data_IF_023968966415
#
_entry.id   IF_023968966415
#
_cell.length_a   1.000
_cell.length_b   1.000
_cell.length_c   1.000
_cell.angle_alpha   90.00
_cell.angle_beta   90.00
_cell.angle_gamma   90.00
#
_symmetry.space_group_name_H-M   'P 1'
#
loop_
_entity.id
_entity.type
_entity.pdbx_description
1 polymer ?
#
# COMPACT_ATOMS: atom_id res chain seq x y z
N UNK A 1 -17.42 0.01 -48.82
CA UNK A 1 -18.25 0.34 -48.07
C UNK A 1 -17.95 -0.18 -46.91
N UNK A 2 -16.60 -1.11 -46.38
CA UNK A 2 -16.37 -2.00 -45.77
C UNK A 2 -15.54 -1.89 -44.41
N UNK A 3 -14.01 -0.83 -44.54
CA UNK A 3 -13.23 -0.62 -44.11
C UNK A 3 -13.72 -0.18 -42.88
N UNK A 4 -14.56 1.17 -42.68
CA UNK A 4 -14.98 1.49 -41.54
C UNK A 4 -15.84 0.86 -40.71
N UNK A 5 -16.59 -0.09 -41.24
CA UNK A 5 -17.62 -1.22 -40.00
C UNK A 5 -16.31 -2.25 -39.70
N UNK A 6 -15.16 -2.35 -40.11
CA UNK A 6 -14.34 -3.12 -39.61
C UNK A 6 -12.96 -2.38 -38.19
N UNK A 7 -13.32 -1.31 -38.57
CA UNK A 7 -12.38 -0.14 -37.48
C UNK A 7 -13.49 0.45 -36.06
N UNK A 8 -14.57 0.78 -36.78
CA UNK A 8 -15.68 0.55 -35.62
C UNK A 8 -15.69 -1.16 -35.12
N UNK A 9 -15.82 -1.93 -35.46
CA UNK A 9 -16.25 -2.85 -35.06
C UNK A 9 -14.84 -3.30 -33.87
N UNK A 10 -13.57 -3.23 -34.10
CA UNK A 10 -12.35 -3.40 -33.45
C UNK A 10 -12.28 -2.52 -32.19
N UNK A 11 -12.91 -1.12 -32.42
CA UNK A 11 -12.58 0.17 -31.23
C UNK A 11 -14.11 -0.45 -30.30
N UNK A 12 -14.75 -1.23 -30.35
CA UNK A 12 -15.96 -1.42 -29.54
C UNK A 12 -15.55 -2.57 -29.18
N UNK A 13 -14.28 -3.34 -29.46
CA UNK A 13 -14.30 -4.58 -28.55
C UNK A 13 -12.85 -4.53 -27.69
N UNK A 14 -11.89 -3.41 -27.71
CA UNK A 14 -11.49 -2.65 -26.59
C UNK A 14 -11.55 -1.83 -25.60
N UNK A 15 -12.94 -1.49 -25.28
CA UNK A 15 -13.67 -1.21 -24.43
C UNK A 15 -14.37 -2.31 -23.26
N UNK A 16 -13.91 -3.22 -23.76
CA UNK A 16 -14.74 -4.88 -22.87
C UNK A 16 -13.35 -5.42 -21.77
N UNK A 17 -12.01 -4.97 -21.78
CA UNK A 17 -10.80 -5.22 -21.67
C UNK A 17 -10.80 -4.80 -20.18
N UNK A 18 -11.73 -4.17 -19.37
CA UNK A 18 -11.49 -3.80 -18.59
C UNK A 18 -11.64 -5.46 -17.15
N UNK A 19 -10.68 -6.08 -17.31
CA UNK A 19 -10.35 -7.14 -15.93
C UNK A 19 -10.89 -6.53 -14.82
N UNK A 20 -11.86 -6.55 -13.68
CA UNK A 20 -11.93 -6.38 -12.12
C UNK A 20 -10.42 -7.05 -11.75
N UNK A 21 -10.10 -6.97 -11.43
CA UNK A 21 -8.75 -7.54 -10.52
C UNK A 21 -9.25 -7.26 -8.95
N UNK A 22 -9.51 -8.53 -8.46
CA UNK A 22 -9.54 -8.17 -6.68
C UNK A 22 -8.05 -8.37 -6.16
N UNK A 23 -7.39 -7.48 -6.15
CA UNK A 23 -6.34 -7.93 -5.26
C UNK A 23 -6.38 -7.89 -3.44
N UNK A 24 -6.21 -9.28 -3.76
CA UNK A 24 -5.88 -9.81 -2.15
C UNK A 24 -5.11 -9.53 -1.80
N UNK A 25 -5.12 -8.90 -0.44
CA UNK A 25 -3.29 -8.20 0.23
C UNK A 25 -3.56 -6.80 0.83
N UNK A 26 -2.61 -6.61 1.34
CA UNK A 26 -2.18 -5.28 1.93
C UNK A 26 -1.93 -4.18 1.28
N UNK A 27 -2.52 -4.23 0.20
CA UNK A 27 -2.19 -2.80 -0.99
C UNK A 27 -2.61 -1.45 -0.02
N UNK A 28 -4.00 -1.37 0.51
CA UNK A 28 -4.72 -0.48 0.93
C UNK A 28 -5.63 -1.40 2.31
N UNK A 29 -5.67 -0.79 3.52
CA UNK A 29 -6.54 -0.74 4.60
C UNK A 29 -7.00 0.27 5.25
N UNK A 30 -8.19 0.18 5.84
CA UNK A 30 -8.45 1.48 6.53
C UNK A 30 -9.38 1.75 7.71
N UNK A 31 -8.73 1.66 8.73
CA UNK A 31 -9.48 1.29 9.35
C UNK A 31 -9.83 2.50 10.77
N UNK A 32 -11.06 3.17 10.77
CA UNK A 32 -11.91 3.85 11.51
C UNK A 32 -12.16 3.62 12.80
N UNK A 33 -11.28 4.74 13.53
CA UNK A 33 -11.68 5.18 15.23
C UNK A 33 -11.87 6.52 15.75
N UNK A 34 -13.00 6.19 16.69
CA UNK A 34 -12.76 7.86 17.31
C UNK A 34 -11.83 7.67 18.62
N UNK A 35 -10.86 9.42 18.72
CA UNK A 35 -10.33 9.86 19.73
C UNK A 35 -10.99 10.73 20.20
N UNK A 36 -11.48 10.36 21.39
CA UNK A 36 -12.48 11.67 21.86
C UNK A 36 -13.23 12.18 21.44
N UNK A 37 -13.88 13.34 20.79
CA UNK A 37 -14.72 14.01 19.89
C UNK A 37 -14.08 14.17 18.22
N UNK A 38 -12.85 13.51 17.94
CA UNK A 38 -12.04 13.21 16.47
C UNK A 38 -12.82 11.76 16.52
N UNK A 39 -12.64 11.84 15.17
CA UNK A 39 -12.98 10.60 13.60
C UNK A 39 -11.88 10.78 12.99
N UNK A 40 -11.29 9.73 13.32
CA UNK A 40 -9.62 9.41 12.50
C UNK A 40 -9.95 7.82 11.94
N UNK A 41 -9.10 7.89 10.67
CA UNK A 41 -8.95 7.09 9.70
C UNK A 41 -7.35 6.78 9.59
N UNK A 42 -6.77 5.67 10.19
CA UNK A 42 -5.43 4.89 9.62
C UNK A 42 -5.66 4.48 8.55
N UNK A 43 -4.52 4.82 7.91
CA UNK A 43 -4.66 4.29 6.50
C UNK A 43 -3.08 3.63 6.66
N UNK A 44 -3.39 2.33 5.99
CA UNK A 44 -1.86 1.37 5.71
C UNK A 44 -2.35 1.13 4.68
N UNK A 45 -1.09 1.55 3.80
CA UNK A 45 -1.16 1.23 2.62
C UNK A 45 0.35 0.72 1.60
N UNK A 46 0.28 -0.21 0.83
CA UNK A 46 1.95 -0.78 0.33
C UNK A 46 1.63 -0.53 -1.06
N UNK A 47 2.96 0.30 -1.62
CA UNK A 47 3.05 0.83 -2.75
C UNK A 47 4.63 0.33 -3.22
N UNK A 48 4.62 -0.54 -4.78
CA UNK A 48 3.76 -0.70 -5.05
C UNK A 48 2.59 -2.19 -5.03
N UNK A 49 1.59 -1.65 -5.10
CA UNK A 49 0.59 -3.32 -4.85
C UNK A 49 1.15 -4.48 -4.83
N UNK A 50 1.95 -4.73 -5.60
CA UNK A 50 1.92 -6.08 -6.21
C UNK A 50 3.73 -6.32 -5.65
N UNK A 51 4.16 -7.29 -5.14
CA UNK A 51 5.06 -7.35 -4.80
C UNK A 51 5.81 -8.86 -4.88
N UNK A 52 7.09 -9.12 -5.71
CA UNK A 52 7.27 -10.79 -5.67
C UNK A 52 8.47 -10.46 -5.63
N UNK A 53 9.28 -11.60 -5.45
CA UNK A 53 10.56 -11.87 -6.18
C UNK A 53 11.78 -11.63 -7.59
N UNK A 54 10.03 -11.83 -8.34
CA UNK A 54 10.89 -11.07 -9.87
C UNK A 54 10.62 -9.79 -9.82
N UNK A 55 9.90 -9.18 -9.16
CA UNK A 55 9.23 -6.94 -9.28
C UNK A 55 10.69 -6.88 -8.75
N UNK A 56 11.01 -7.10 -7.59
CA UNK A 56 12.30 -6.65 -6.81
C UNK A 56 13.24 -6.81 -7.15
N UNK A 57 13.95 -8.17 -7.79
CA UNK A 57 14.68 -8.61 -9.10
C UNK A 57 15.27 -8.08 -9.84
N UNK A 58 14.12 -7.96 -10.65
CA UNK A 58 14.13 -7.37 -12.42
C UNK A 58 13.90 -6.02 -12.60
N UNK A 59 12.72 -5.60 -11.67
CA UNK A 59 12.62 -4.22 -11.63
C UNK A 59 13.22 -3.43 -10.18
N UNK A 60 14.13 -3.98 -9.77
CA UNK A 60 14.59 -3.32 -8.26
C UNK A 60 13.53 -2.00 -7.92
N UNK A 61 12.35 -3.29 -7.36
CA UNK A 61 11.22 -2.53 -6.86
C UNK A 61 12.19 -2.25 -5.23
N UNK A 62 11.56 -0.78 -4.72
CA UNK A 62 11.49 -0.73 -3.57
C UNK A 62 10.61 -0.15 -2.93
N UNK A 63 9.55 -1.70 -2.13
CA UNK A 63 7.88 -1.50 -1.45
C UNK A 63 8.22 -0.20 -0.52
N UNK A 64 7.45 0.28 -0.40
CA UNK A 64 7.31 1.42 0.57
C UNK A 64 5.64 0.89 1.45
N UNK A 65 5.40 0.73 2.98
CA UNK A 65 4.39 0.47 3.65
C UNK A 65 4.17 2.02 4.14
N UNK A 66 3.16 2.81 3.76
CA UNK A 66 2.40 4.05 4.35
C UNK A 66 1.93 3.78 5.44
N UNK A 67 1.93 4.51 7.04
CA UNK A 67 0.67 4.43 7.91
C UNK A 67 0.43 5.82 8.23
N UNK A 68 -0.68 5.85 8.21
CA UNK A 68 -1.25 7.55 8.29
C UNK A 68 -2.24 7.23 8.67
N UNK A 69 -2.25 7.95 10.30
CA UNK A 69 -3.12 7.97 10.63
C UNK A 69 -3.75 10.25 10.85
N UNK A 70 -5.55 9.82 10.15
CA UNK A 70 -5.61 11.46 10.04
C UNK A 70 -7.03 11.39 10.01
N UNK A 71 -7.49 12.87 10.43
CA UNK A 71 -8.68 13.01 10.50
C UNK A 71 -9.87 13.03 9.37
N UNK A 72 -10.83 12.03 9.50
CA UNK A 72 -11.36 11.40 8.55
C UNK A 72 -11.97 12.54 7.60
N UNK A 73 -12.62 13.87 8.44
CA UNK A 73 -13.72 14.82 7.76
C UNK A 73 -12.33 15.95 6.91
N UNK A 74 -11.45 16.25 7.22
CA UNK A 74 -10.24 17.28 6.87
C UNK A 74 -9.40 16.26 5.64
N UNK A 75 -9.48 15.14 6.06
CA UNK A 75 -8.02 14.09 5.46
C UNK A 75 -7.15 14.56 5.81
N UNK A 76 -6.91 15.63 6.75
CA UNK A 76 -5.60 16.04 7.55
C UNK A 76 -4.80 15.03 8.14
N UNK A 77 -3.65 14.90 8.12
CA UNK A 77 -3.01 14.01 8.96
C UNK A 77 -2.97 14.74 10.54
N UNK A 78 -2.69 13.50 11.10
CA UNK A 78 -2.14 14.26 12.60
C UNK A 78 -1.12 14.26 12.68
N UNK A 79 -0.55 15.56 13.75
CA UNK A 79 1.09 15.61 13.69
C UNK A 79 1.15 14.86 15.18
N UNK A 80 2.44 14.93 15.30
CA UNK A 80 3.48 13.70 16.41
C UNK A 80 2.78 12.93 16.81
N UNK A 81 2.68 11.64 15.62
CA UNK A 81 2.06 10.52 15.89
C UNK A 81 3.17 9.23 16.17
N UNK A 82 3.15 8.73 17.50
CA UNK A 82 4.12 7.27 17.60
C UNK A 82 3.49 5.61 17.43
N UNK A 83 3.75 5.35 16.25
CA UNK A 83 3.23 3.95 15.80
C UNK A 83 4.15 3.00 16.62
N UNK A 84 3.61 2.12 17.27
CA UNK A 84 3.83 0.69 17.44
C UNK A 84 3.92 -0.41 16.59
N UNK A 85 4.84 -0.49 15.92
CA UNK A 85 4.38 -1.63 14.53
C UNK A 85 5.17 -3.11 14.98
N UNK A 86 4.50 -4.27 14.49
CA UNK A 86 5.10 -5.49 14.32
C UNK A 86 5.00 -5.89 13.13
N UNK A 87 6.30 -6.26 12.72
CA UNK A 87 6.16 -7.07 11.40
C UNK A 87 6.60 -8.34 11.13
N UNK A 88 5.56 -9.51 11.44
CA UNK A 88 5.62 -10.64 11.04
C UNK A 88 6.19 -11.12 9.94
N UNK A 89 6.35 -12.60 9.49
CA UNK A 89 6.05 -13.48 8.26
C UNK A 89 6.57 -14.81 8.72
N UNK A 90 5.23 -15.85 8.07
CA UNK A 90 4.94 -16.99 8.73
C UNK A 90 4.91 -17.20 10.33
N UNK A 91 4.46 -16.24 11.32
CA UNK A 91 4.87 -16.71 12.93
C UNK A 91 6.04 -16.27 13.00
N UNK A 92 6.84 -15.96 12.24
CA UNK A 92 8.30 -15.41 12.78
C UNK A 92 8.34 -13.28 12.58
N UNK A 93 8.79 -13.42 14.25
CA UNK A 93 8.83 -11.62 13.82
C UNK A 93 9.79 -11.12 13.47
N UNK A 94 9.64 -10.37 12.53
CA UNK A 94 11.02 -9.64 11.77
C UNK A 94 11.23 -8.35 12.44
N UNK A 95 10.34 -7.64 13.01
CA UNK A 95 10.55 -6.45 13.41
C UNK A 95 9.55 -5.92 14.31
N UNK A 96 9.85 -5.54 15.63
CA UNK A 96 8.69 -5.19 16.64
C UNK A 96 9.85 -3.73 17.05
N UNK A 97 9.25 -2.31 16.81
CA UNK A 97 10.00 -1.05 17.17
C UNK A 97 8.82 -0.15 17.56
N UNK A 98 9.18 1.13 18.36
CA UNK A 98 8.58 2.37 18.24
C UNK A 98 9.10 3.26 17.01
N UNK A 99 8.16 3.71 16.53
CA UNK A 99 8.69 4.81 15.15
C UNK A 99 7.80 6.33 15.67
N UNK A 100 8.26 7.51 15.92
CA UNK A 100 7.73 8.65 16.02
C UNK A 100 8.10 9.43 14.75
N UNK A 101 6.44 10.11 13.72
CA UNK A 101 6.57 10.63 12.62
C UNK A 101 5.70 12.34 13.40
N UNK A 102 6.80 13.36 12.69
CA UNK A 102 6.13 14.59 13.14
C UNK A 102 4.89 15.39 12.12
N UNK A 103 5.05 14.41 11.03
CA UNK A 103 3.33 14.98 10.20
C UNK A 103 2.63 13.72 10.08
N UNK A 104 3.14 12.59 11.56
CA UNK A 104 1.63 11.30 10.85
C UNK A 104 1.60 10.99 10.15
N UNK A 105 2.75 10.43 8.81
CA UNK A 105 3.05 9.66 7.67
C UNK A 105 4.07 9.05 7.47
N UNK A 106 3.86 8.37 8.36
CA UNK A 106 5.05 7.22 8.73
C UNK A 106 5.38 6.44 7.22
N UNK A 107 6.33 6.44 6.57
CA UNK A 107 6.89 5.35 5.43
C UNK A 107 7.99 4.61 5.86
N UNK A 108 7.58 3.36 5.56
CA UNK A 108 8.91 2.19 5.78
C UNK A 108 9.02 1.56 4.72
N UNK A 109 10.34 2.01 3.99
CA UNK A 109 11.11 1.35 3.18
C UNK A 109 11.39 -0.39 3.38
N UNK A 110 10.96 -1.17 2.44
CA UNK A 110 10.86 -2.39 2.60
C UNK A 110 12.07 -2.67 1.44
N UNK A 111 13.49 -3.61 2.46
CA UNK A 111 14.67 -3.27 1.53
C UNK A 111 14.64 -5.65 1.40
N UNK A 112 13.87 -6.40 1.02
CA UNK A 112 14.09 -7.54 0.60
C UNK A 112 15.69 -8.15 0.86
N UNK A 113 16.54 -8.91 1.64
CA UNK A 113 17.38 -9.20 1.33
C UNK A 113 17.39 -10.87 1.50
N UNK A 114 18.53 -11.82 0.51
CA UNK A 114 18.47 -12.89 0.50
C UNK A 114 19.15 -13.58 1.52
N UNK A 115 18.96 -13.03 3.08
CA UNK A 115 19.79 -13.44 4.17
C UNK A 115 18.75 -14.04 5.09
N UNK A 116 18.86 -14.63 6.12
CA UNK A 116 18.06 -14.85 7.17
C UNK A 116 18.33 -13.69 8.82
N UNK A 117 19.53 -13.03 8.33
CA UNK A 117 19.36 -11.66 9.51
C UNK A 117 18.92 -10.70 9.15
N UNK A 118 18.02 -10.33 9.81
CA UNK A 118 17.63 -9.15 10.04
C UNK A 118 18.72 -7.75 10.21
N UNK A 119 19.19 -6.80 9.64
CA UNK A 119 20.02 -5.61 10.42
C UNK A 119 19.11 -4.72 10.03
N UNK A 120 18.82 -3.73 10.90
CA UNK A 120 17.61 -2.36 11.25
C UNK A 120 19.07 -1.45 10.72
#
# INVERSE_FOLDING_TARGET
>A
MSIILFILGSFLLLINLTQIAYADGLFEEQLSASLGNRKVDLLIKMSPPVVTTETIKNQSQKPIIQFRLFDSSMNKSLDHVTYFITIEKEGKRLLTNWFHDHGGDLRIQMNPRNTSQIVS
#
